data_IF_018222955963
#
_entry.id   IF_018222955963
#
_cell.length_a   1.000
_cell.length_b   1.000
_cell.length_c   1.000
_cell.angle_alpha   90.00
_cell.angle_beta   90.00
_cell.angle_gamma   90.00
#
_symmetry.space_group_name_H-M   'P 1'
#
loop_
_entity.id
_entity.type
_entity.pdbx_description
1 polymer ?
#
# COMPACT_ATOMS: atom_id res chain seq x y z
N UNK A 1 13.54 3.34 13.01
CA UNK A 1 12.35 3.09 12.17
C UNK A 1 12.92 2.08 11.10
N UNK A 2 12.48 0.86 10.98
CA UNK A 2 13.06 -0.23 10.11
C UNK A 2 12.69 -0.13 8.88
N UNK A 3 11.71 0.84 8.26
CA UNK A 3 11.11 1.04 6.61
C UNK A 3 12.14 2.14 6.13
N UNK A 4 12.81 1.75 4.64
CA UNK A 4 12.93 2.58 3.78
C UNK A 4 12.19 3.48 3.17
N UNK A 5 11.26 2.56 2.87
CA UNK A 5 10.05 3.41 1.98
C UNK A 5 8.71 2.66 1.40
N UNK A 6 7.55 3.18 1.31
CA UNK A 6 6.62 2.62 1.08
C UNK A 6 5.93 2.79 -0.23
N UNK A 7 6.30 2.07 -1.01
CA UNK A 7 5.06 2.34 -2.68
C UNK A 7 3.66 1.96 -2.83
N UNK A 8 3.20 2.40 -3.20
CA UNK A 8 1.67 2.30 -2.94
C UNK A 8 1.26 2.43 -4.48
N UNK A 9 0.29 1.85 -5.39
CA UNK A 9 -0.08 1.82 -6.75
C UNK A 9 -1.60 1.56 -6.68
N UNK A 10 -2.46 1.86 -7.34
CA UNK A 10 -3.52 1.76 -7.94
C UNK A 10 -3.99 1.86 -9.01
N UNK A 11 -5.51 0.95 -9.92
CA UNK A 11 -5.53 1.54 -11.04
C UNK A 11 -7.27 1.68 -10.89
N UNK A 12 -7.86 3.18 -11.74
CA UNK A 12 -8.83 3.35 -12.05
C UNK A 12 -9.24 3.39 -13.16
N UNK A 13 -10.56 3.03 -13.74
CA UNK A 13 -11.13 2.91 -14.82
C UNK A 13 -11.68 4.32 -14.94
N UNK A 14 -12.30 3.99 -16.52
CA UNK A 14 -13.04 5.62 -17.10
C UNK A 14 -14.14 5.98 -16.58
N UNK A 15 -15.22 5.09 -15.84
CA UNK A 15 -15.99 5.20 -15.15
C UNK A 15 -16.32 5.48 -13.76
N UNK A 16 -14.85 5.50 -13.48
CA UNK A 16 -14.28 5.88 -11.72
C UNK A 16 -14.19 7.46 -11.93
N UNK A 17 -14.94 8.13 -10.80
CA UNK A 17 -14.71 9.68 -10.84
C UNK A 17 -13.18 9.62 -10.32
N UNK A 18 -12.11 10.07 -11.05
CA UNK A 18 -10.84 10.13 -10.55
C UNK A 18 -10.03 11.10 -9.40
N UNK A 19 -11.24 11.98 -9.01
CA UNK A 19 -11.22 12.65 -8.22
C UNK A 19 -11.51 12.42 -7.02
N UNK A 20 -12.52 11.83 -6.71
CA UNK A 20 -13.19 10.92 -5.29
C UNK A 20 -11.98 9.80 -5.33
N UNK A 21 -11.83 9.07 -6.27
CA UNK A 21 -10.35 7.80 -6.12
C UNK A 21 -9.00 8.95 -5.82
N UNK A 22 -8.82 9.39 -6.15
CA UNK A 22 -7.38 10.49 -5.63
C UNK A 22 -7.58 10.76 -3.98
N UNK A 23 -8.89 11.51 -3.83
CA UNK A 23 -8.76 12.45 -2.39
C UNK A 23 -9.14 10.73 -1.53
N UNK A 24 -9.78 9.73 -2.01
CA UNK A 24 -9.75 8.62 -1.36
C UNK A 24 -7.88 7.87 -0.70
N UNK A 25 -7.56 8.05 -2.16
CA UNK A 25 -6.03 7.61 -1.55
C UNK A 25 -4.97 8.56 -1.37
N UNK A 26 -5.18 9.59 -1.06
CA UNK A 26 -4.54 10.51 -0.44
C UNK A 26 -4.65 10.82 1.38
N UNK A 27 -6.23 10.67 1.48
CA UNK A 27 -6.74 10.12 2.93
C UNK A 27 -5.64 8.72 3.55
N UNK A 28 -5.87 7.91 3.10
CA UNK A 28 -5.52 6.53 2.97
C UNK A 28 -3.57 6.68 3.04
N UNK A 29 -3.06 7.15 2.78
CA UNK A 29 -1.76 7.55 2.47
C UNK A 29 -1.02 8.51 3.20
N UNK A 30 -1.91 9.45 3.39
CA UNK A 30 -1.50 11.10 3.32
C UNK A 30 -0.25 11.51 3.22
N UNK A 31 -0.38 11.42 1.94
CA UNK A 31 0.37 11.38 0.92
C UNK A 31 0.03 12.07 -0.64
N UNK A 32 0.34 12.68 -1.25
CA UNK A 32 -0.05 13.14 -2.96
C UNK A 32 0.07 11.71 -4.23
N UNK A 33 -0.70 11.60 -4.42
CA UNK A 33 -0.29 10.76 -5.62
C UNK A 33 -0.37 11.39 -6.80
N UNK A 34 0.89 10.73 -7.82
CA UNK A 34 0.79 10.55 -9.55
C UNK A 34 -0.55 10.13 -9.88
N UNK A 35 -0.95 10.58 -11.19
CA UNK A 35 -1.69 10.13 -11.79
C UNK A 35 -1.20 10.40 -13.15
N UNK A 36 -1.31 9.21 -13.88
CA UNK A 36 -1.10 9.01 -14.72
C UNK A 36 -2.54 8.39 -16.14
N UNK A 37 -2.49 8.96 -16.96
CA UNK A 37 -3.95 8.70 -17.89
C UNK A 37 -3.31 7.98 -19.23
N UNK A 38 -3.50 6.91 -19.40
CA UNK A 38 -2.97 5.86 -20.10
C UNK A 38 -4.36 5.52 -20.99
N UNK A 39 -4.63 5.58 -22.32
CA UNK A 39 -5.08 4.67 -23.47
C UNK A 39 -5.08 3.57 -23.84
N UNK A 40 -5.45 2.38 -23.51
CA UNK A 40 -5.23 1.33 -23.97
C UNK A 40 -5.35 1.55 -25.89
N UNK A 41 -5.11 0.34 -26.52
CA UNK A 41 -4.75 0.61 -27.69
C UNK A 41 -6.28 0.42 -28.66
N UNK A 42 -7.30 -0.50 -28.01
CA UNK A 42 -8.40 -1.07 -28.11
C UNK A 42 -9.60 -0.98 -26.89
N UNK A 43 -8.93 -0.28 -26.05
CA UNK A 43 -10.19 -0.41 -24.48
C UNK A 43 -9.93 1.37 -23.78
N UNK A 44 -10.79 1.35 -23.03
CA UNK A 44 -10.96 2.61 -22.01
C UNK A 44 -10.02 2.93 -21.80
N UNK A 45 -9.89 3.99 -21.26
CA UNK A 45 -8.91 5.33 -20.58
C UNK A 45 -8.48 4.23 -19.10
N UNK A 46 -7.78 4.54 -18.51
CA UNK A 46 -7.22 3.81 -17.45
C UNK A 46 -6.28 4.77 -16.78
N UNK A 47 -6.87 4.93 -15.59
CA UNK A 47 -5.63 6.45 -14.30
C UNK A 47 -5.03 5.21 -13.94
N UNK A 48 -3.67 5.42 -13.79
CA UNK A 48 -2.40 4.65 -12.69
C UNK A 48 -2.39 5.59 -12.18
N UNK A 49 -2.75 5.37 -10.60
CA UNK A 49 -2.03 6.08 -9.32
C UNK A 49 -1.14 5.52 -8.52
N UNK A 50 -0.30 6.36 -8.47
CA UNK A 50 1.06 5.87 -7.33
C UNK A 50 1.67 6.80 -6.72
N UNK A 51 2.10 6.47 -5.73
CA UNK A 51 2.51 7.21 -4.59
C UNK A 51 4.14 6.61 -4.01
N UNK A 52 4.65 7.37 -3.75
CA UNK A 52 6.20 6.55 -2.53
C UNK A 52 6.28 7.45 -1.13
N UNK A 53 6.42 6.89 -0.05
CA UNK A 53 6.32 7.40 1.28
C UNK A 53 7.61 7.31 1.68
N UNK A 54 8.70 8.08 1.78
CA UNK A 54 9.75 8.38 2.55
C UNK A 54 10.28 9.06 3.76
N UNK A 55 9.50 9.96 4.02
CA UNK A 55 9.40 11.04 4.87
C UNK A 55 8.68 10.15 6.38
N UNK A 56 9.59 10.29 7.25
CA UNK A 56 9.48 9.54 8.91
C UNK A 56 8.15 10.26 9.07
N UNK A 57 7.67 11.42 9.26
CA UNK A 57 6.16 11.61 9.42
C UNK A 57 5.05 10.96 8.86
N UNK A 58 5.59 10.80 7.65
CA UNK A 58 4.14 10.03 6.65
C UNK A 58 4.14 8.69 6.75
N UNK A 59 5.01 8.29 7.02
CA UNK A 59 5.39 6.61 7.56
C UNK A 59 4.94 6.35 8.83
N UNK A 60 4.87 6.90 9.47
CA UNK A 60 4.24 6.85 11.12
C UNK A 60 2.76 6.83 10.67
N UNK A 61 2.10 8.11 9.97
CA UNK A 61 1.12 8.08 10.06
C UNK A 61 -0.05 7.22 9.33
N UNK A 62 1.00 6.44 8.06
CA UNK A 62 0.51 5.17 7.53
C UNK A 62 0.34 4.19 8.28
N UNK A 63 1.50 3.90 8.86
CA UNK A 63 1.24 2.47 9.87
C UNK A 63 0.35 2.92 10.84
N UNK A 64 0.30 4.20 11.57
CA UNK A 64 -0.98 3.96 12.33
C UNK A 64 -2.58 3.73 11.62
N UNK A 65 -2.59 4.63 10.58
CA UNK A 65 -3.87 3.95 9.61
C UNK A 65 -4.16 2.33 9.65
N UNK A 66 -2.61 1.45 9.75
CA UNK A 66 -2.85 0.11 9.45
C UNK A 66 -2.79 -0.40 10.61
N UNK A 67 -2.72 0.11 11.94
CA UNK A 67 -3.18 -0.41 13.31
C UNK A 67 -3.60 -1.55 13.75
N UNK A 68 -4.88 -1.35 12.83
CA UNK A 68 -6.03 -2.71 13.10
C UNK A 68 -5.03 -4.20 12.45
N UNK A 69 -4.50 -4.07 11.27
CA UNK A 69 -4.10 -4.54 11.04
C UNK A 69 -2.71 -5.48 11.36
N UNK A 70 -1.76 -4.70 11.68
CA UNK A 70 -0.78 -5.29 12.50
C UNK A 70 -0.92 -6.66 12.66
N UNK A 71 -1.36 -7.23 13.35
CA UNK A 71 -1.27 -8.43 13.92
C UNK A 71 -1.56 -9.49 12.87
N UNK A 72 -2.07 -9.12 11.97
CA UNK A 72 -2.74 -10.17 10.65
C UNK A 72 -1.25 -10.07 9.55
N UNK A 73 -0.77 -8.86 9.33
CA UNK A 73 0.33 -8.42 8.91
C UNK A 73 1.65 -9.15 9.21
N UNK A 74 1.97 -9.59 10.72
CA UNK A 74 2.89 -10.39 11.35
C UNK A 74 2.63 -11.34 10.99
N UNK A 75 1.06 -12.36 11.17
CA UNK A 75 1.06 -13.94 11.18
C UNK A 75 1.22 -14.09 10.09
N UNK A 76 0.81 -13.32 8.76
CA UNK A 76 1.03 -13.77 7.33
C UNK A 76 2.76 -12.88 6.91
N UNK A 77 3.47 -12.81 7.62
CA UNK A 77 4.86 -12.43 7.27
C UNK A 77 5.69 -12.98 5.82
N UNK A 78 5.47 -14.43 6.58
CA UNK A 78 6.47 -15.47 5.29
C UNK A 78 5.57 -15.37 4.15
N UNK A 79 4.48 -15.05 4.28
CA UNK A 79 3.55 -15.13 2.46
C UNK A 79 3.41 -13.92 1.87
N UNK A 80 4.13 -13.01 2.63
CA UNK A 80 3.51 -11.48 2.50
C UNK A 80 5.38 -10.60 1.80
N UNK A 81 5.95 -11.74 2.81
CA UNK A 81 7.39 -10.86 2.26
C UNK A 81 8.11 -11.72 1.25
N UNK A 82 8.69 -11.04 0.41
CA UNK A 82 9.83 -11.79 -0.79
C UNK A 82 11.08 -11.46 -0.53
N UNK A 83 12.27 -11.77 -1.30
CA UNK A 83 13.00 -12.02 -0.93
C UNK A 83 14.53 -10.51 -0.93
N UNK A 84 13.57 -9.86 -1.43
CA UNK A 84 14.29 -8.49 -1.07
C UNK A 84 13.71 -7.41 -0.11
N UNK A 85 13.01 -8.57 0.91
CA UNK A 85 12.74 -8.00 2.54
C UNK A 85 11.79 -6.57 2.25
N UNK A 86 11.07 -7.10 0.57
CA UNK A 86 9.55 -6.21 0.70
C UNK A 86 8.13 -6.84 1.02
N UNK A 87 7.75 -6.13 1.99
CA UNK A 87 6.04 -6.27 2.66
C UNK A 87 5.08 -6.35 1.64
N UNK A 88 4.54 -7.03 0.95
CA UNK A 88 2.74 -6.77 0.11
C UNK A 88 2.06 -7.03 0.73
N UNK A 89 1.34 -5.50 0.49
CA UNK A 89 -0.10 -5.69 0.79
C UNK A 89 -1.00 -5.30 -0.09
N UNK A 90 -2.16 -5.75 0.07
CA UNK A 90 -3.51 -5.46 -0.92
C UNK A 90 -4.84 -4.75 -0.13
N UNK A 91 -5.30 -3.56 -0.38
CA UNK A 91 -6.52 -3.05 0.70
C UNK A 91 -7.34 -3.07 -0.70
N UNK A 92 -8.52 -3.33 0.10
CA UNK A 92 -9.49 -3.04 -1.32
C UNK A 92 -10.22 -1.30 -1.22
N UNK A 93 -9.97 -1.15 -2.66
CA UNK A 93 -9.86 0.43 -3.05
C UNK A 93 -11.58 1.18 -2.73
N UNK A 94 -12.40 -0.19 -2.97
CA UNK A 94 -13.87 0.43 -2.75
C UNK A 94 -14.12 0.77 -1.21
N UNK A 95 -13.49 -0.34 -0.06
CA UNK A 95 -13.74 0.19 1.28
C UNK A 95 -12.70 1.75 1.51
N UNK A 96 -11.51 2.08 0.94
CA UNK A 96 -10.51 3.65 1.40
C UNK A 96 -11.94 4.53 0.35
N UNK A 97 -12.55 4.35 -0.66
CA UNK A 97 -13.05 5.41 -0.94
C UNK A 97 -14.30 5.67 0.20
N UNK A 98 -14.97 4.63 0.54
CA UNK A 98 -15.83 4.80 1.82
C UNK A 98 -15.19 4.82 2.92
N UNK A 99 -13.91 5.72 2.99
CA UNK A 99 -12.50 5.91 4.33
C UNK A 99 -12.75 4.96 5.50
N UNK A 100 -12.65 3.43 4.58
CA UNK A 100 -12.03 2.28 5.45
C UNK A 100 -10.98 1.87 4.84
N UNK A 101 -9.89 0.47 5.85
CA UNK A 101 -8.77 0.04 5.74
C UNK A 101 -9.07 -1.29 5.59
N UNK A 102 -9.48 -2.16 4.53
CA UNK A 102 -9.84 -3.47 4.34
C UNK A 102 -8.21 -3.49 3.89
N UNK A 103 -8.03 -5.02 4.90
CA UNK A 103 -6.48 -5.97 3.79
C UNK A 103 -7.39 -7.06 3.38
N UNK A 104 -6.98 -7.35 1.99
CA UNK A 104 -7.39 -8.20 1.76
C UNK A 104 -6.14 -9.48 1.55
N UNK A 105 -6.59 -10.76 0.95
CA UNK A 105 -6.08 -12.19 0.92
C UNK A 105 -5.35 -11.84 -0.43
N UNK A 106 -4.07 -12.49 -0.33
CA UNK A 106 -2.94 -12.52 -1.46
C UNK A 106 -3.87 -12.94 -2.66
N UNK A 107 -4.83 -13.47 -2.64
CA UNK A 107 -5.39 -14.07 -3.73
C UNK A 107 -6.66 -13.90 -4.43
N UNK A 108 -7.12 -12.48 -3.30
CA UNK A 108 -8.23 -11.82 -4.08
C UNK A 108 -7.95 -10.97 -5.20
N UNK A 109 -9.22 -10.88 -5.65
CA UNK A 109 -9.32 -10.23 -6.98
C UNK A 109 -10.12 -8.78 -7.29
N UNK A 110 -9.66 -7.93 -7.92
CA UNK A 110 -10.69 -6.86 -8.06
C UNK A 110 -10.14 -5.62 -7.84
N UNK A 111 -10.64 -3.98 -7.60
CA UNK A 111 -10.05 -3.40 -7.33
C UNK A 111 -9.49 -3.08 -6.04
N UNK A 112 -7.65 -3.32 -6.27
CA UNK A 112 -6.78 -3.47 -5.22
C UNK A 112 -5.85 -2.22 -5.08
N UNK A 113 -5.40 -1.82 -3.85
CA UNK A 113 -4.37 -0.58 -3.65
C UNK A 113 -3.32 -1.91 -3.71
N UNK A 114 -2.56 -1.66 -4.15
CA UNK A 114 -0.76 -2.54 -3.80
C UNK A 114 -0.23 -1.99 -3.32
N UNK A 115 0.29 -2.34 -2.07
CA UNK A 115 1.36 -1.56 -0.84
C UNK A 115 2.58 -2.58 -1.52
N UNK A 116 3.96 -2.01 -1.17
CA UNK A 116 4.92 -2.14 -1.16
C UNK A 116 6.35 -1.77 -0.21
N UNK A 117 6.00 -2.83 1.13
CA UNK A 117 6.72 -2.02 2.39
C UNK A 117 8.14 -2.18 2.08
N UNK A 118 9.47 -1.42 1.90
CA UNK A 118 10.52 -2.08 1.95
C UNK A 118 11.40 -1.73 3.23
N UNK A 119 11.88 -3.03 3.94
CA UNK A 119 12.37 -2.81 5.41
C UNK A 119 14.27 -2.70 5.25
N UNK A 120 14.23 -1.26 6.27
CA UNK A 120 15.69 -1.52 5.88
C UNK A 120 16.45 -3.00 7.01
N UNK A 121 17.08 -3.78 6.36
CA UNK A 121 17.77 -4.70 6.84
C UNK A 121 19.26 -4.57 6.74
N UNK A 122 19.89 -4.29 7.40
CA UNK A 122 21.39 -4.25 7.81
C UNK A 122 21.88 -5.72 8.38
N UNK A 123 23.35 -5.97 8.03
CA UNK A 123 24.38 -7.02 7.91
C UNK A 123 24.03 -7.46 9.46
N UNK A 124 23.50 -8.64 9.93
CA UNK A 124 23.36 -9.06 11.36
C UNK A 124 22.07 -8.61 11.77
N UNK A 125 21.00 -7.77 11.01
CA UNK A 125 19.95 -7.38 11.65
C UNK A 125 18.72 -9.07 11.16
N UNK A 126 18.24 -9.28 11.79
CA UNK A 126 17.07 -10.24 11.85
C UNK A 126 15.71 -10.06 11.03
N UNK A 127 15.23 -9.76 9.75
CA UNK A 127 13.90 -9.30 9.36
C UNK A 127 12.63 -9.60 10.40
N UNK A 128 12.96 -10.44 10.93
CA UNK A 128 11.69 -11.10 12.10
C UNK A 128 11.60 -10.11 13.24
N UNK A 129 12.78 -9.92 13.62
CA UNK A 129 12.83 -9.35 15.06
C UNK A 129 12.39 -7.33 14.27
N UNK A 130 13.08 -7.40 12.94
CA UNK A 130 12.60 -5.34 12.65
C UNK A 130 10.99 -5.92 12.22
N UNK A 131 10.42 -6.63 11.70
CA UNK A 131 9.25 -5.98 11.36
C UNK A 131 8.34 -6.29 12.91
N UNK A 132 8.64 -7.42 13.50
CA UNK A 132 8.03 -6.95 15.04
C UNK A 132 8.12 -5.72 15.79
N UNK A 133 9.08 -5.00 15.73
CA UNK A 133 9.18 -3.86 16.27
C UNK A 133 8.47 -2.53 15.69
N UNK A 134 7.97 -2.97 14.02
CA UNK A 134 7.17 -1.77 13.30
C UNK A 134 5.97 -2.33 13.50
N UNK A 135 5.31 -3.47 13.11
CA UNK A 135 3.97 -3.95 13.61
C UNK A 135 3.74 -4.50 14.93
N UNK A 136 4.19 -4.77 15.85
CA UNK A 136 4.44 -5.45 17.02
C UNK A 136 3.50 -4.60 18.48
#
# INVERSE_FOLDING_TARGET
MGILHVHAAATAHELQDIHLVTEALEWFTESEWDVDMTTSYHGPKVAMLSTQIKKKKQLDAFLEKLEPHHPTILAELDARMDENNVIHLRFSLESVIGQKVELMQTYEKGPLIKVRIKLAVYPGQDVQSIASDIFG
#
